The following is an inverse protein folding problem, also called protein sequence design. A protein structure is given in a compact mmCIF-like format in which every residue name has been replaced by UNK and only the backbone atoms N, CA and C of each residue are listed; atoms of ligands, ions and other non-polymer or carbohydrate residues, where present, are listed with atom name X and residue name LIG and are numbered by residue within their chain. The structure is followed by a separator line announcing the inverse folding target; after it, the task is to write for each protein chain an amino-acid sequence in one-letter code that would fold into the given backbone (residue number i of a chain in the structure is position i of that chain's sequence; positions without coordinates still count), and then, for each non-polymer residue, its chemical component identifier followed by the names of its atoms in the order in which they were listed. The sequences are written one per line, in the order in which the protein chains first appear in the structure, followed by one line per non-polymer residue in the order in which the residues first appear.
data_IF_349875467082
#
_entry.id   IF_349875467082
#
_cell.length_a   1.000
_cell.length_b   1.000
_cell.length_c   1.000
_cell.angle_alpha   90.00
_cell.angle_beta   90.00
_cell.angle_gamma   90.00
#
_symmetry.space_group_name_H-M   'P 1'
#
loop_
_entity.id
_entity.type
_entity.pdbx_description
1 polymer ?
#
# COMPACT_ATOMS: atom_id res chain seq x y z
N UNK A 1 2.87 -2.98 -18.76
CA UNK A 1 3.88 -2.73 -17.17
C UNK A 1 4.56 -3.60 -16.95
N UNK A 2 5.26 -3.38 -16.18
CA UNK A 2 6.69 -4.66 -15.21
C UNK A 2 7.46 -4.58 -16.28
N UNK A 3 8.31 -3.81 -16.98
CA UNK A 3 9.55 -3.89 -18.02
C UNK A 3 10.40 -3.93 -16.63
N UNK A 4 11.69 -4.39 -16.69
CA UNK A 4 12.22 -3.47 -15.86
C UNK A 4 13.51 -4.12 -16.20
N UNK A 5 14.43 -2.83 -16.86
CA UNK A 5 15.57 -2.62 -17.86
C UNK A 5 16.90 -3.26 -16.80
N UNK A 6 17.84 -3.33 -17.71
CA UNK A 6 19.18 -4.67 -17.11
C UNK A 6 19.68 -3.60 -16.28
N UNK A 7 19.81 -2.41 -16.82
CA UNK A 7 20.51 -1.41 -15.47
C UNK A 7 20.13 -1.39 -14.78
N UNK A 8 18.38 -0.90 -14.92
CA UNK A 8 17.74 -0.81 -13.54
C UNK A 8 17.79 -2.04 -12.25
N UNK A 9 17.63 -3.12 -12.67
CA UNK A 9 17.65 -4.46 -12.29
C UNK A 9 18.99 -4.50 -11.37
N UNK A 10 19.97 -4.08 -12.16
CA UNK A 10 21.71 -4.24 -11.55
C UNK A 10 21.66 -3.60 -10.48
N UNK A 11 21.36 -2.24 -10.81
CA UNK A 11 21.46 -1.59 -9.88
C UNK A 11 20.69 -1.15 -8.29
N UNK A 12 19.28 -1.34 -8.57
CA UNK A 12 18.64 -1.93 -7.69
C UNK A 12 19.42 -3.31 -6.51
N UNK A 13 19.37 -4.66 -7.51
CA UNK A 13 20.23 -5.78 -7.02
C UNK A 13 21.05 -5.29 -6.17
N UNK A 14 22.37 -4.67 -6.83
CA UNK A 14 23.73 -4.28 -5.88
C UNK A 14 23.45 -3.01 -5.00
N UNK A 15 22.42 -2.50 -5.04
CA UNK A 15 22.15 -1.38 -3.68
C UNK A 15 20.96 -2.25 -2.34
N UNK A 16 20.94 -3.12 -3.24
CA UNK A 16 20.01 -4.06 -1.69
C UNK A 16 21.10 -5.32 -1.54
N UNK A 17 22.51 -5.92 -2.28
CA UNK A 17 23.14 -6.63 -2.24
C UNK A 17 22.66 -8.32 -2.28
N UNK A 18 21.47 -7.83 -3.09
CA UNK A 18 20.85 -9.01 -3.75
C UNK A 18 21.50 -10.03 -4.47
N UNK A 19 22.18 -10.99 -4.31
CA UNK A 19 22.62 -12.44 -4.91
C UNK A 19 21.92 -13.65 -5.53
N UNK A 20 20.63 -13.34 -4.98
CA UNK A 20 20.06 -14.80 -5.23
C UNK A 20 18.14 -14.43 -5.13
N UNK A 21 17.21 -15.04 -6.09
CA UNK A 21 15.89 -14.61 -5.83
C UNK A 21 15.56 -15.51 -4.42
N UNK A 22 15.80 -16.06 -3.66
CA UNK A 22 15.55 -16.30 -2.87
C UNK A 22 15.39 -15.24 -1.77
N UNK A 23 16.37 -14.59 -1.45
CA UNK A 23 16.91 -12.92 -0.50
C UNK A 23 16.34 -12.39 -0.99
N UNK A 24 15.65 -12.06 -2.63
CA UNK A 24 14.86 -11.11 -3.08
C UNK A 24 13.67 -11.19 -2.08
N UNK A 25 12.87 -12.34 -2.53
CA UNK A 25 11.34 -12.90 -2.10
C UNK A 25 11.62 -12.31 -0.55
N UNK A 26 12.59 -12.81 0.05
CA UNK A 26 12.54 -12.27 2.04
C UNK A 26 12.74 -10.40 1.74
N UNK A 27 13.59 -9.90 1.00
CA UNK A 27 13.49 -8.45 0.95
C UNK A 27 11.92 -7.91 0.70
N UNK A 28 11.61 -8.39 -0.41
CA UNK A 28 10.09 -8.18 -0.77
C UNK A 28 9.03 -8.41 0.37
N UNK A 29 9.03 -9.50 0.79
CA UNK A 29 8.07 -9.39 2.22
C UNK A 29 8.42 -8.82 3.12
N UNK A 30 9.61 -8.47 3.52
CA UNK A 30 9.90 -7.65 4.57
C UNK A 30 9.11 -6.03 4.23
N UNK A 31 9.60 -5.95 2.83
CA UNK A 31 8.89 -4.27 2.46
C UNK A 31 7.32 -4.32 2.37
N UNK A 32 6.44 -5.63 1.59
CA UNK A 32 5.53 -5.94 2.20
C UNK A 32 4.45 -5.56 3.51
N UNK A 33 5.15 -6.26 4.02
CA UNK A 33 4.53 -6.45 5.53
C UNK A 33 4.70 -5.10 6.36
N UNK A 34 5.59 -4.09 5.76
CA UNK A 34 6.34 -3.04 6.81
C UNK A 34 4.83 -1.78 6.29
N UNK A 35 4.70 -1.54 4.64
CA UNK A 35 3.90 -0.82 3.40
C UNK A 35 2.67 -1.01 3.29
N UNK A 36 2.56 -2.00 3.11
CA UNK A 36 1.18 -2.67 2.81
C UNK A 36 0.44 -3.27 4.13
N UNK A 37 0.93 -3.95 4.76
CA UNK A 37 -0.01 -4.64 6.13
C UNK A 37 0.22 -4.13 7.30
N UNK A 38 1.05 -2.80 7.03
CA UNK A 38 1.37 -1.88 7.89
C UNK A 38 1.77 -3.02 9.59
N UNK A 39 2.82 -3.69 8.86
CA UNK A 39 3.35 -4.22 10.51
C UNK A 39 4.26 -3.67 11.43
N UNK A 40 4.64 -4.43 12.48
CA UNK A 40 5.69 -4.04 13.61
C UNK A 40 6.94 -3.75 12.62
N UNK A 41 8.10 -2.74 12.08
CA UNK A 41 9.61 -2.97 11.75
C UNK A 41 10.08 -3.98 12.00
N UNK A 42 11.00 -4.49 11.79
CA UNK A 42 11.93 -5.92 11.84
C UNK A 42 13.02 -5.09 13.46
N UNK A 43 13.12 -6.02 14.53
CA UNK A 43 13.92 -5.07 15.29
C UNK A 43 15.65 -5.50 15.54
N UNK A 44 16.01 -4.32 15.13
CA UNK A 44 17.65 -4.38 14.84
C UNK A 44 18.22 -4.61 16.69
N UNK A 45 19.58 -5.39 16.19
CA UNK A 45 20.19 -5.91 17.20
C UNK A 45 20.21 -4.74 18.41
N UNK A 46 20.14 -3.03 18.13
CA UNK A 46 20.53 -2.25 18.89
C UNK A 46 19.30 -1.81 19.45
N UNK A 47 18.22 -1.94 19.14
CA UNK A 47 16.86 -1.65 20.37
C UNK A 47 16.17 -3.14 20.23
N UNK A 48 16.67 -4.20 20.27
CA UNK A 48 16.50 -5.11 21.29
C UNK A 48 16.29 -4.79 22.80
N UNK A 49 15.34 -4.96 23.96
CA UNK A 49 15.13 -4.40 25.06
C UNK A 49 16.17 -5.65 25.71
N UNK A 50 16.78 -5.33 26.60
CA UNK A 50 17.32 -5.97 27.72
C UNK A 50 16.52 -7.28 28.51
N UNK A 51 16.02 -8.51 27.19
CA UNK A 51 15.35 -9.48 28.04
C UNK A 51 16.37 -10.46 28.92
N UNK A 52 15.76 -10.17 30.12
CA UNK A 52 16.21 -10.82 31.07
C UNK A 52 15.91 -12.59 31.21
N UNK A 53 17.43 -13.09 31.07
CA UNK A 53 17.19 -14.99 31.32
C UNK A 53 17.21 -15.29 30.12
N UNK A 54 17.77 -15.76 29.36
CA UNK A 54 17.83 -17.23 29.03
C UNK A 54 19.01 -17.58 28.81
N UNK A 55 19.32 -18.69 30.29
CA UNK A 55 20.52 -19.41 30.04
C UNK A 55 20.86 -20.32 28.86
N UNK A 56 21.52 -20.70 28.33
CA UNK A 56 22.08 -21.75 27.72
C UNK A 56 23.30 -21.45 26.89
N UNK A 57 24.07 -22.01 26.59
CA UNK A 57 25.25 -21.51 25.88
C UNK A 57 25.16 -21.90 24.19
N UNK A 58 25.04 -21.15 23.52
CA UNK A 58 25.97 -21.22 22.15
C UNK A 58 25.97 -19.78 21.84
N UNK A 59 26.97 -18.98 21.82
CA UNK A 59 27.61 -17.49 21.32
C UNK A 59 27.44 -18.16 19.70
N UNK A 60 25.67 -17.48 19.17
CA UNK A 60 25.63 -18.41 17.44
C UNK A 60 26.31 -16.42 17.06
N UNK A 61 27.45 -16.53 15.69
CA UNK A 61 27.76 -15.55 15.26
C UNK A 61 26.75 -14.85 14.97
N UNK A 62 26.31 -13.48 15.19
CA UNK A 62 25.94 -12.69 14.61
C UNK A 62 25.27 -12.69 13.35
N UNK A 63 23.65 -13.19 13.29
CA UNK A 63 23.53 -14.07 11.27
C UNK A 63 23.32 -12.46 10.94
N UNK A 64 24.18 -12.57 10.38
CA UNK A 64 24.35 -11.07 9.27
C UNK A 64 22.92 -11.11 8.37
N UNK A 65 22.45 -9.80 8.38
CA UNK A 65 21.26 -9.81 7.21
C UNK A 65 21.29 -10.74 6.29
N UNK A 66 19.98 -11.27 5.56
CA UNK A 66 20.05 -11.43 4.17
C UNK A 66 20.58 -10.63 3.30
N UNK A 67 20.08 -9.14 3.29
CA UNK A 67 20.42 -8.06 2.31
C UNK A 67 20.98 -7.00 3.35
N UNK A 68 20.89 -5.68 2.37
CA UNK A 68 21.10 -4.59 2.97
C UNK A 68 19.80 -4.03 3.57
N UNK A 69 19.43 -4.29 4.74
CA UNK A 69 18.25 -3.16 4.88
C UNK A 69 18.16 -1.71 5.21
N UNK A 70 19.61 -1.18 5.26
CA UNK A 70 19.51 0.30 5.22
C UNK A 70 18.41 1.00 4.38
N UNK A 71 17.81 0.49 3.33
CA UNK A 71 16.81 1.67 2.79
C UNK A 71 15.52 1.40 3.76
N UNK A 72 15.02 -0.62 4.16
CA UNK A 72 13.86 -0.86 4.99
C UNK A 72 14.23 0.37 6.30
N UNK A 73 15.15 0.33 6.74
CA UNK A 73 14.75 1.22 8.07
C UNK A 73 14.99 2.41 8.13
N UNK A 74 15.01 3.17 6.62
CA UNK A 74 14.98 4.45 6.49
C UNK A 74 13.44 4.42 5.96
N UNK A 75 12.71 3.44 5.41
CA UNK A 75 11.21 3.62 5.46
C UNK A 75 10.38 3.39 7.06
N UNK A 76 11.06 2.69 7.41
CA UNK A 76 10.78 2.37 8.74
C UNK A 76 10.60 3.66 9.58
N UNK A 77 11.38 4.93 9.56
CA UNK A 77 11.57 5.78 10.13
C UNK A 77 10.07 6.29 9.93
N UNK A 78 9.58 6.71 8.74
CA UNK A 78 8.42 7.00 8.47
C UNK A 78 7.22 6.10 7.55
N UNK A 79 6.55 5.36 7.72
CA UNK A 79 5.61 4.83 7.26
C UNK A 79 5.26 5.39 6.38
N UNK A 80 4.35 6.75 6.74
CA UNK A 80 3.20 6.85 6.22
C UNK A 80 4.05 7.79 5.22
N UNK A 81 4.77 8.40 4.59
CA UNK A 81 5.68 9.15 4.11
C UNK A 81 6.09 7.84 2.87
N UNK A 82 7.05 6.66 3.02
CA UNK A 82 7.43 5.28 2.44
C UNK A 82 6.26 4.96 1.70
N UNK A 83 4.96 4.60 2.30
CA UNK A 83 3.86 4.24 1.98
C UNK A 83 3.17 5.21 0.92
N UNK A 84 3.38 6.92 0.87
CA UNK A 84 2.83 7.60 0.33
C UNK A 84 3.55 7.69 -0.96
N UNK A 85 4.79 7.42 -1.14
CA UNK A 85 5.86 7.63 -2.38
C UNK A 85 5.61 6.33 -2.64
N UNK A 86 5.50 4.73 -2.20
CA UNK A 86 4.95 3.70 -2.82
C UNK A 86 3.33 3.91 -4.06
N UNK A 87 2.30 4.54 -3.58
CA UNK A 87 1.40 4.70 -3.62
C UNK A 87 1.10 5.74 -4.49
N UNK A 88 1.65 6.98 -5.22
CA UNK A 88 1.87 7.50 -6.48
C UNK A 88 2.91 7.02 -6.98
N UNK A 89 4.32 5.71 -6.74
CA UNK A 89 4.73 4.97 -7.74
C UNK A 89 3.70 4.14 -8.69
N UNK A 90 2.68 3.50 -8.12
CA UNK A 90 2.31 2.79 -8.58
C UNK A 90 0.79 3.06 -9.77
N UNK A 91 0.75 4.47 -9.38
CA UNK A 91 0.13 5.36 -10.21
C UNK A 91 0.77 5.25 -11.82
N UNK A 92 2.13 5.65 -11.49
CA UNK A 92 2.88 5.88 -12.67
C UNK A 92 3.28 4.99 -13.50
N UNK A 93 3.74 3.70 -12.40
CA UNK A 93 4.02 2.15 -13.23
C UNK A 93 2.50 1.59 -13.87
N UNK A 94 1.49 2.40 -13.85
CA UNK A 94 -0.04 1.74 -14.00
C UNK A 94 -0.19 2.53 -15.62
N UNK A 95 -0.42 3.71 -15.28
CA UNK A 95 -0.30 5.05 -16.13
C UNK A 95 -0.02 4.76 -17.41
N UNK A 96 -0.54 4.48 -18.69
CA UNK A 96 -0.06 4.05 -20.03
C UNK A 96 0.96 5.84 -20.24
N UNK A 97 1.81 5.60 -21.22
CA UNK A 97 2.96 6.43 -21.54
C UNK A 97 2.51 7.63 -21.98
N UNK A 98 1.12 7.64 -22.19
CA UNK A 98 0.37 8.78 -22.76
C UNK A 98 -0.61 9.30 -22.79
N UNK A 99 -1.19 8.20 -21.21
CA UNK A 99 -2.48 8.70 -20.94
C UNK A 99 -2.35 9.65 -19.25
N UNK A 100 -3.15 9.83 -18.84
CA UNK A 100 -2.94 11.25 -17.70
C UNK A 100 -4.03 10.25 -16.15
N UNK A 101 -4.33 9.08 -17.20
CA UNK A 101 -5.48 8.07 -16.20
C UNK A 101 -5.28 6.67 -16.42
N UNK A 102 -5.43 5.90 -15.20
CA UNK A 102 -5.73 4.65 -15.41
C UNK A 102 -7.04 4.14 -15.56
N UNK A 103 -7.01 2.97 -16.32
CA UNK A 103 -8.61 2.58 -16.45
C UNK A 103 -8.88 2.09 -14.99
N UNK A 104 -9.89 1.87 -14.70
CA UNK A 104 -11.25 2.06 -13.43
C UNK A 104 -10.96 0.81 -13.09
N UNK A 105 -10.70 -0.19 -13.83
CA UNK A 105 -10.44 -1.62 -13.34
C UNK A 105 -9.11 -2.27 -12.89
N UNK A 106 -8.40 -1.53 -12.94
CA UNK A 106 -6.38 -1.34 -12.67
C UNK A 106 -6.37 -0.38 -11.58
N UNK A 107 -7.26 0.59 -11.59
CA UNK A 107 -7.54 1.26 -10.50
C UNK A 107 -7.88 0.47 -9.12
N UNK A 108 -8.62 -0.23 -9.52
CA UNK A 108 -9.76 -1.23 -8.38
C UNK A 108 -8.63 -2.31 -7.65
N UNK A 109 -8.00 -2.55 -9.14
CA UNK A 109 -7.03 -3.80 -8.94
C UNK A 109 -6.16 -3.32 -8.03
N UNK A 110 -5.36 -2.57 -8.04
CA UNK A 110 -4.28 -2.06 -6.96
C UNK A 110 -4.76 -1.70 -5.74
N UNK A 111 -6.12 -0.86 -5.51
CA UNK A 111 -6.49 -0.91 -4.49
C UNK A 111 -6.79 -1.68 -3.39
N UNK A 112 -7.03 -2.89 -4.18
CA UNK A 112 -7.75 -3.81 -3.36
C UNK A 112 -6.05 -4.35 -2.97
N UNK A 113 -4.55 -4.62 -3.40
CA UNK A 113 -3.61 -4.83 -3.21
C UNK A 113 -3.28 -4.09 -2.22
N UNK A 114 -3.31 -2.34 -2.60
CA UNK A 114 -1.81 -2.06 -1.54
C UNK A 114 -3.32 -1.28 -0.18
N UNK A 115 -4.63 -1.05 -0.53
CA UNK A 115 -5.27 -0.06 0.58
C UNK A 115 -6.33 -1.10 1.37
N UNK A 116 -6.81 -2.35 0.86
CA UNK A 116 -7.75 -2.95 1.18
C UNK A 116 -7.25 -3.63 2.45
N UNK A 117 -5.62 -4.19 2.26
CA UNK A 117 -5.60 -5.11 3.49
C UNK A 117 -4.80 -3.50 5.11
N UNK A 118 -5.41 -2.71 4.71
CA UNK A 118 -5.13 -1.65 5.82
C UNK A 118 -6.49 -0.81 6.73
N UNK A 119 -7.40 -0.84 5.04
CA UNK A 119 -8.27 0.18 5.13
C UNK A 119 -9.90 -0.85 5.05
N UNK A 120 -10.77 -1.14 6.01
CA UNK A 120 -11.99 -2.19 5.27
C UNK A 120 -12.58 -1.26 4.95
N UNK A 121 -13.26 0.01 4.91
CA UNK A 121 -13.68 0.47 3.99
C UNK A 121 -13.55 0.26 2.45
N UNK A 122 -12.32 0.11 2.19
CA UNK A 122 -11.73 -0.06 0.24
C UNK A 122 -12.46 -1.16 -0.36
N UNK A 123 -13.20 -2.66 0.82
CA UNK A 123 -13.71 -3.36 0.26
C UNK A 123 -15.18 -3.04 -0.39
N UNK A 124 -15.62 -1.72 0.32
CA UNK A 124 -17.32 -1.70 0.23
C UNK A 124 -16.76 -0.47 -0.94
N UNK A 125 -16.16 0.13 -1.05
CA UNK A 125 -15.65 1.25 -2.45
C UNK A 125 -15.65 0.19 -3.79
N UNK A 126 -14.90 -1.01 -3.94
CA UNK A 126 -14.42 -1.79 -4.51
C UNK A 126 -15.68 -2.22 -5.38
N UNK A 127 -16.51 -2.83 -4.47
CA UNK A 127 -17.96 -3.22 -4.25
C UNK A 127 -18.77 -2.24 -5.33
N UNK A 128 -18.68 -0.91 -4.62
CA UNK A 128 -19.40 0.25 -5.50
C UNK A 128 -18.92 0.61 -7.02
N UNK A 129 -17.59 0.72 -6.86
CA UNK A 129 -16.64 0.54 -8.33
C UNK A 129 -17.12 -0.24 -9.09
N UNK A 130 -17.50 -1.63 -8.86
CA UNK A 130 -17.42 -2.84 -9.65
C UNK A 130 -19.35 -2.63 -10.00
N UNK A 131 -20.08 -1.89 -9.31
CA UNK A 131 -21.47 -1.94 -9.40
C UNK A 131 -21.62 -0.73 -10.90
N UNK A 132 -21.31 0.29 -10.23
CA UNK A 132 -21.09 1.19 -10.87
C UNK A 132 -20.24 1.73 -12.34
N UNK A 133 -20.60 0.86 -13.33
CA UNK A 133 -20.13 1.16 -14.54
C UNK A 133 -19.94 2.70 -15.51
N UNK A 134 -20.34 3.73 -14.89
CA UNK A 134 -19.88 4.84 -15.34
C UNK A 134 -19.01 5.55 -15.19
N UNK A 135 -18.08 5.26 -14.05
CA UNK A 135 -16.60 5.11 -13.52
C UNK A 135 -15.66 4.43 -14.53
N UNK A 136 -15.19 5.08 -15.78
CA UNK A 136 -14.54 4.16 -16.85
C UNK A 136 -12.75 4.31 -16.30
N UNK A 137 -12.16 5.47 -15.15
CA UNK A 137 -10.96 5.67 -14.94
C UNK A 137 -10.34 6.18 -14.14
N UNK A 138 -9.30 6.23 -13.43
CA UNK A 138 -8.54 7.29 -12.60
C UNK A 138 -7.77 8.13 -12.71
N UNK A 139 -7.85 9.38 -12.28
CA UNK A 139 -6.81 10.82 -12.69
C UNK A 139 -6.06 10.54 -11.40
N UNK A 140 -4.94 11.10 -11.53
CA UNK A 140 -3.91 11.51 -10.62
C UNK A 140 -4.81 11.74 -9.18
N UNK A 141 -5.74 12.97 -9.61
CA UNK A 141 -6.66 13.95 -8.33
C UNK A 141 -7.41 12.55 -7.61
N UNK A 142 -8.22 11.87 -8.16
CA UNK A 142 -8.86 10.43 -7.71
C UNK A 142 -8.18 9.78 -6.72
N UNK A 143 -7.22 9.53 -7.73
CA UNK A 143 -6.07 8.67 -6.92
C UNK A 143 -5.30 9.21 -5.45
N UNK A 144 -5.25 9.69 -5.08
CA UNK A 144 -4.91 10.50 -4.74
C UNK A 144 -5.88 10.98 -3.71
N UNK A 145 -6.71 11.47 -3.56
CA UNK A 145 -7.88 11.59 -2.96
C UNK A 145 -8.41 10.42 -2.09
N UNK A 146 -8.31 9.31 -3.14
CA UNK A 146 -8.75 7.86 -2.73
C UNK A 146 -7.85 7.78 -1.09
N UNK A 147 -6.52 7.92 -1.49
CA UNK A 147 -5.52 7.83 -0.31
C UNK A 147 -6.11 8.54 1.41
N UNK A 148 -6.31 9.42 0.60
CA UNK A 148 -6.80 11.22 1.67
C UNK A 148 -7.98 10.41 2.65
N UNK A 149 -8.76 9.48 1.38
CA UNK A 149 -10.34 9.78 2.02
C UNK A 149 -9.92 8.48 3.03
N UNK A 150 -8.95 7.33 3.08
CA UNK A 150 -8.77 6.22 3.92
C UNK A 150 -8.32 6.78 4.92
N UNK A 151 -7.68 7.64 4.90
CA UNK A 151 -6.42 8.36 6.15
C UNK A 151 -7.50 9.22 7.52
N UNK A 152 -8.53 9.90 6.56
CA UNK A 152 -9.21 10.82 7.20
C UNK A 152 -10.18 10.56 7.59
N UNK A 153 -11.40 9.83 6.64
CA UNK A 153 -12.94 9.75 6.75
C UNK A 153 -12.83 8.08 7.56
N UNK A 154 -13.76 8.43 8.36
CA UNK A 154 -14.36 6.92 9.15
C UNK A 154 -14.66 5.72 8.31
N UNK A 155 -14.48 4.36 9.06
CA UNK A 155 -15.62 4.01 8.19
C UNK A 155 -16.73 3.56 8.58
N UNK A 156 -17.38 4.49 9.50
CA UNK A 156 -18.84 4.84 9.60
C UNK A 156 -18.91 5.96 8.86
N UNK A 157 -18.51 6.89 8.35
CA UNK A 157 -18.62 7.77 7.45
C UNK A 157 -19.02 8.72 9.03
N UNK A 158 -18.67 9.15 10.04
CA UNK A 158 -19.61 10.12 10.79
C UNK A 158 -19.08 11.23 10.27
N UNK A 159 -17.87 11.40 10.29
CA UNK A 159 -16.51 12.53 9.88
C UNK A 159 -16.97 13.11 8.92
N UNK A 160 -17.49 12.58 7.70
CA UNK A 160 -17.75 13.07 6.59
C UNK A 160 -18.26 14.80 6.12
N UNK A 161 -18.02 15.24 5.94
CA UNK A 161 -18.54 16.53 5.30
C UNK A 161 -18.81 16.40 3.72
N UNK A 162 -20.18 17.14 3.50
CA UNK A 162 -20.24 16.80 1.75
C UNK A 162 -20.14 18.04 1.18
N UNK A 163 -19.85 18.79 1.50
CA UNK A 163 -19.33 20.26 1.49
C UNK A 163 -17.59 20.41 1.12
N UNK A 164 -17.18 19.23 1.28
CA UNK A 164 -15.49 18.88 1.42
C UNK A 164 -15.18 18.79 -0.02
N UNK A 165 -14.05 18.98 -0.21
CA UNK A 165 -13.11 19.33 -2.33
C UNK A 165 -12.92 17.97 -2.48
N UNK A 166 -13.86 16.88 -2.00
CA UNK A 166 -14.20 15.26 -2.60
C UNK A 166 -14.02 15.42 -4.05
N UNK A 167 -13.63 14.42 -4.94
CA UNK A 167 -13.99 13.84 -5.89
C UNK A 167 -15.73 13.35 -5.99
N UNK A 168 -16.53 13.60 -6.78
CA UNK A 168 -18.15 12.84 -7.09
C UNK A 168 -17.85 11.53 -6.90
N UNK A 169 -16.79 10.80 -7.31
CA UNK A 169 -17.02 9.58 -7.24
C UNK A 169 -16.81 8.58 -5.45
N UNK A 170 -16.34 9.71 -4.71
CA UNK A 170 -16.64 9.26 -3.40
C UNK A 170 -17.41 9.65 -2.62
N UNK A 171 -18.16 10.99 -3.13
CA UNK A 171 -19.32 11.65 -2.80
C UNK A 171 -20.60 10.47 -2.79
N UNK A 172 -20.74 9.79 -4.32
CA UNK A 172 -21.44 9.46 -4.63
C UNK A 172 -21.33 8.12 -3.60
N UNK A 173 -20.15 7.08 -3.30
CA UNK A 173 -19.89 6.32 -2.74
C UNK A 173 -20.27 6.49 -0.96
N UNK A 174 -20.35 7.56 -0.58
CA UNK A 174 -20.72 8.08 0.76
C UNK A 174 -21.90 7.58 0.38
N UNK A 175 -22.73 8.38 -0.49
CA UNK A 175 -24.24 8.45 -0.46
C UNK A 175 -24.81 6.60 -1.41
N UNK A 176 -24.32 5.85 -1.77
CA UNK A 176 -24.36 4.73 -1.90
C UNK A 176 -24.10 3.86 -0.30
N UNK A 177 -23.87 3.73 0.59
CA UNK A 177 -23.13 3.09 1.61
C UNK A 177 -24.22 3.58 2.81
N UNK A 178 -24.84 5.29 2.66
CA UNK A 178 -25.70 5.12 3.49
C UNK A 178 -27.05 5.36 3.01
N UNK A 179 -27.02 5.07 2.17
CA UNK A 179 -28.21 4.10 1.62
C UNK A 179 -28.62 2.48 1.43
N UNK A 180 -28.15 1.49 2.16
CA UNK A 180 -27.80 0.58 2.41
C UNK A 180 -26.73 -0.56 1.52
N UNK A 181 -25.56 0.17 1.09
CA UNK A 181 -25.25 -0.27 -0.65
C UNK A 181 -26.02 -1.35 -1.44
N UNK A 182 -25.32 -2.32 -1.60
CA UNK A 182 -26.06 -3.79 -2.47
C UNK A 182 -27.04 -4.27 -2.20
N UNK A 183 -27.14 -4.19 -0.74
CA UNK A 183 -28.69 -4.65 -0.08
C UNK A 183 -30.00 -4.10 -0.70
N UNK A 184 -29.63 -2.71 -0.63
CA UNK A 184 -31.07 -1.91 -1.18
C UNK A 184 -30.99 -2.35 -2.54
N UNK A 185 -30.20 -2.31 -3.44
CA UNK A 185 -31.18 -2.54 -4.70
C UNK A 185 -31.42 -3.52 -5.08
N UNK A 186 -30.85 -4.56 -4.36
CA UNK A 186 -32.17 -5.73 -4.64
C UNK A 186 -33.17 -6.45 -3.64
N UNK A 187 -34.16 -5.05 -3.32
CA UNK A 187 -34.87 -4.96 -2.63
C UNK A 187 -36.12 -4.15 -3.30
#
# INVERSE_FOLDING_TARGET
MGKIKQDEWTEGTSALQISSLPVLGHALRDLENLLVRDAEPIKTASNAAPSKKRTSATAGAAQKDPYNRSRYFGYAEDKNAAFSELYQFCFVLAKPPQSRNIEMETAIAFWSVLLAPSFSIVSEMIEFLNAKSSYKAANKDLWSMMLEFCRTVDPSLDNYEADGAWPTVLDDFVAWKKAGGSQAQAS
#
